data_IF_258582207119
#
_entry.id   IF_258582207119
#
_cell.length_a   1.000
_cell.length_b   1.000
_cell.length_c   1.000
_cell.angle_alpha   90.00
_cell.angle_beta   90.00
_cell.angle_gamma   90.00
#
_symmetry.space_group_name_H-M   'P 1'
#
loop_
_entity.id
_entity.type
_entity.pdbx_description
1 polymer ?
#
# COMPACT_ATOMS: atom_id res chain seq x y z
N UNK A 1 -10.96 18.11 -1.02
CA UNK A 1 -11.91 18.93 -1.44
C UNK A 1 -13.32 19.55 -1.29
N UNK A 2 -14.20 20.02 -1.07
CA UNK A 2 -15.85 20.27 -0.95
C UNK A 2 -15.95 20.69 -2.14
N UNK A 3 -17.53 20.67 -2.86
CA UNK A 3 -17.99 21.12 -3.77
C UNK A 3 -19.45 20.83 -3.51
N UNK A 4 -19.92 21.96 -4.42
CA UNK A 4 -21.34 22.40 -4.16
C UNK A 4 -22.18 21.86 -5.31
N UNK A 5 -23.04 20.71 -4.91
CA UNK A 5 -23.44 19.61 -6.03
C UNK A 5 -24.09 20.38 -7.29
N UNK A 6 -23.75 19.69 -8.44
CA UNK A 6 -24.90 20.21 -9.84
C UNK A 6 -26.09 19.57 -9.70
N UNK A 7 -26.84 20.01 -10.26
CA UNK A 7 -28.68 20.07 -10.85
C UNK A 7 -29.06 18.82 -9.64
N UNK A 8 -30.14 19.22 -8.73
CA UNK A 8 -30.94 18.72 -8.02
C UNK A 8 -31.36 17.14 -8.60
N UNK A 9 -30.90 16.12 -7.65
CA UNK A 9 -31.30 14.76 -8.37
C UNK A 9 -30.60 13.91 -8.88
N UNK A 10 -29.34 14.50 -9.24
CA UNK A 10 -27.95 13.77 -9.98
C UNK A 10 -27.09 13.37 -9.03
N UNK A 11 -26.77 11.98 -9.04
CA UNK A 11 -25.96 11.00 -8.37
C UNK A 11 -24.83 11.13 -9.10
N UNK A 12 -23.53 11.82 -8.49
CA UNK A 12 -22.21 11.57 -9.23
C UNK A 12 -21.84 10.31 -9.37
N UNK A 13 -20.73 9.73 -9.96
CA UNK A 13 -19.95 8.75 -9.79
C UNK A 13 -18.98 8.41 -8.34
N UNK A 14 -19.17 7.32 -7.78
CA UNK A 14 -18.45 7.32 -7.38
C UNK A 14 -16.78 7.34 -6.82
N UNK A 15 -16.65 6.85 -8.35
CA UNK A 15 -15.47 6.66 -8.90
C UNK A 15 -15.03 6.96 -10.17
N UNK A 16 -13.81 7.56 -10.25
CA UNK A 16 -13.05 8.22 -11.50
C UNK A 16 -11.87 7.98 -11.58
N UNK A 17 -11.39 6.79 -12.72
CA UNK A 17 -9.73 6.24 -13.20
C UNK A 17 -9.30 6.66 -14.51
N UNK A 18 -8.28 7.04 -14.30
CA UNK A 18 -7.67 7.30 -15.39
C UNK A 18 -6.96 5.95 -15.86
N UNK A 19 -5.85 5.81 -17.06
CA UNK A 19 -5.63 5.04 -17.66
C UNK A 19 -4.19 5.60 -18.39
N UNK A 20 -3.04 4.93 -18.30
CA UNK A 20 -1.71 5.56 -19.22
C UNK A 20 -2.09 5.16 -20.65
N UNK A 21 -3.36 4.87 -21.05
CA UNK A 21 -3.26 4.06 -22.79
C UNK A 21 -2.80 5.31 -23.30
N UNK A 22 -3.55 6.54 -23.41
CA UNK A 22 -3.22 7.51 -23.98
C UNK A 22 -1.76 7.65 -24.70
N UNK A 23 -1.16 7.66 -23.64
CA UNK A 23 0.35 7.78 -23.31
C UNK A 23 1.13 7.07 -24.01
N UNK A 24 1.11 5.63 -23.98
CA UNK A 24 1.31 4.70 -24.64
C UNK A 24 1.18 4.57 -26.48
N UNK A 25 0.13 5.56 -26.49
CA UNK A 25 -0.14 5.66 -28.04
C UNK A 25 0.82 7.06 -28.38
N UNK A 26 1.24 7.50 -27.79
CA UNK A 26 2.12 8.92 -28.20
C UNK A 26 1.23 10.18 -27.35
N UNK A 27 0.42 10.03 -26.83
CA UNK A 27 -0.25 11.27 -26.24
C UNK A 27 -0.04 11.65 -24.73
N UNK A 28 -0.52 12.65 -24.20
CA UNK A 28 -0.23 13.45 -23.10
C UNK A 28 -0.83 12.64 -21.97
N UNK A 29 -0.16 12.63 -20.53
CA UNK A 29 -0.34 11.82 -19.63
C UNK A 29 -1.51 11.94 -18.79
N UNK A 30 -2.50 11.85 -17.92
CA UNK A 30 -3.57 12.01 -17.69
C UNK A 30 -3.47 13.23 -16.63
N UNK A 31 -4.61 14.43 -16.45
CA UNK A 31 -3.83 15.58 -15.27
C UNK A 31 -4.61 14.57 -14.37
N UNK A 32 -5.04 13.86 -13.73
CA UNK A 32 -5.13 12.91 -12.46
C UNK A 32 -5.03 11.45 -12.59
N UNK A 33 -4.59 10.78 -11.53
CA UNK A 33 -5.09 9.59 -11.55
C UNK A 33 -6.34 9.00 -10.89
N UNK A 34 -6.81 9.66 -10.29
CA UNK A 34 -8.12 9.20 -9.58
C UNK A 34 -8.99 10.44 -8.89
N UNK A 35 -10.21 10.34 -9.08
CA UNK A 35 -11.36 11.32 -8.28
C UNK A 35 -12.22 10.12 -7.90
N UNK A 36 -12.79 10.50 -6.49
CA UNK A 36 -13.44 9.42 -5.64
C UNK A 36 -14.42 10.85 -4.56
N UNK A 37 -15.93 10.45 -5.01
CA UNK A 37 -16.74 11.15 -4.32
C UNK A 37 -17.13 10.58 -3.01
N UNK A 38 -15.92 10.92 -1.59
CA UNK A 38 -16.73 10.12 -0.43
C UNK A 38 -18.42 10.37 0.31
N UNK A 39 -18.49 11.13 0.11
CA UNK A 39 -20.07 11.63 0.61
C UNK A 39 -20.23 13.10 0.41
N UNK A 40 -21.62 13.07 1.22
CA UNK A 40 -22.35 14.75 1.50
C UNK A 40 -21.91 15.05 2.94
N UNK A 41 -21.48 16.19 2.76
CA UNK A 41 -20.67 17.00 3.95
C UNK A 41 -22.53 17.03 4.75
N UNK A 42 -23.35 18.33 3.70
CA UNK A 42 -24.19 18.32 3.48
C UNK A 42 -25.32 18.74 2.48
N UNK A 43 -26.62 18.73 2.51
CA UNK A 43 -27.33 18.54 1.50
C UNK A 43 -27.30 18.94 0.42
N UNK A 44 -26.21 20.10 -0.18
CA UNK A 44 -26.04 20.54 -0.64
C UNK A 44 -24.01 20.52 -1.36
N UNK A 45 -23.69 19.54 -0.65
CA UNK A 45 -21.95 19.87 -0.42
C UNK A 45 -21.40 18.06 -0.37
N UNK A 46 -20.45 18.44 -1.31
CA UNK A 46 -19.93 17.35 -1.04
C UNK A 46 -18.44 16.71 -1.36
N UNK A 47 -17.64 15.90 -0.44
CA UNK A 47 -16.04 15.84 -0.05
C UNK A 47 -16.05 14.89 -1.54
N UNK A 48 -15.21 15.39 -2.48
CA UNK A 48 -14.13 14.87 -3.73
C UNK A 48 -13.09 14.83 -2.88
N UNK A 49 -11.99 13.61 -2.84
CA UNK A 49 -10.54 13.52 -3.17
C UNK A 49 -10.05 13.06 -4.66
N UNK A 50 -9.22 13.99 -5.11
CA UNK A 50 -8.56 14.26 -6.41
C UNK A 50 -7.00 13.53 -5.98
N UNK A 51 -6.61 12.46 -6.68
CA UNK A 51 -4.94 12.53 -6.88
C UNK A 51 -4.61 12.18 -7.53
N UNK A 52 -3.32 12.94 -7.76
CA UNK A 52 -2.48 13.16 -9.34
C UNK A 52 -0.96 13.27 -8.86
N UNK A 53 -0.18 13.23 -10.01
CA UNK A 53 1.27 13.11 -9.92
C UNK A 53 1.65 14.48 -9.81
N UNK A 54 0.84 15.35 -10.12
CA UNK A 54 1.11 16.68 -9.93
C UNK A 54 0.21 17.78 -9.22
N UNK A 55 0.79 18.61 -8.38
CA UNK A 55 -0.21 20.02 -7.89
C UNK A 55 -1.53 20.21 -8.92
N UNK A 56 -2.80 19.88 -8.68
CA UNK A 56 -3.68 20.27 -9.37
C UNK A 56 -4.07 21.78 -9.19
N UNK A 57 -4.36 22.80 -9.84
CA UNK A 57 -4.43 24.09 -9.77
C UNK A 57 -5.37 24.78 -9.23
N UNK A 58 -5.71 25.82 -8.73
CA UNK A 58 -7.15 26.05 -8.41
C UNK A 58 -8.16 26.74 -9.37
N UNK A 59 -7.11 27.23 -10.55
CA UNK A 59 -7.99 27.85 -11.65
C UNK A 59 -8.25 26.40 -12.66
N UNK A 60 -7.57 25.65 -12.52
CA UNK A 60 -8.31 23.85 -13.10
C UNK A 60 -9.34 23.38 -12.35
N UNK A 61 -9.14 23.57 -10.68
CA UNK A 61 -10.03 23.00 -9.98
C UNK A 61 -11.24 24.20 -10.45
N UNK A 62 -11.35 25.30 -10.28
CA UNK A 62 -13.02 26.07 -10.44
C UNK A 62 -13.37 26.10 -12.11
N UNK A 63 -12.43 25.30 -12.89
CA UNK A 63 -13.26 25.22 -14.27
C UNK A 63 -13.90 24.32 -14.72
N UNK A 64 -13.00 22.65 -13.60
CA UNK A 64 -13.87 21.34 -13.26
C UNK A 64 -14.82 21.45 -13.03
N UNK A 65 -15.20 21.76 -11.63
CA UNK A 65 -16.44 22.34 -10.77
C UNK A 65 -17.26 23.80 -11.02
N UNK A 66 -17.25 23.96 -12.34
CA UNK A 66 -18.13 25.57 -12.51
C UNK A 66 -18.45 26.43 -11.08
N UNK A 67 -16.89 26.57 -10.61
CA UNK A 67 -17.02 27.97 -9.97
C UNK A 67 -17.62 27.69 -7.96
N UNK A 68 -18.13 25.97 -8.27
CA UNK A 68 -18.59 25.88 -7.38
C UNK A 68 -18.03 25.17 -6.00
N UNK A 69 -16.10 25.12 -5.94
CA UNK A 69 -15.47 24.74 -4.94
C UNK A 69 -15.65 25.57 -3.67
N UNK A 70 -15.78 24.67 -2.59
CA UNK A 70 -15.96 25.54 -1.38
C UNK A 70 -15.09 25.61 -0.48
N UNK A 71 -13.63 24.85 -0.47
CA UNK A 71 -12.26 24.45 0.20
C UNK A 71 -11.30 23.22 -0.50
N UNK A 72 -10.17 23.69 -0.32
CA UNK A 72 -9.48 22.78 -0.71
C UNK A 72 -8.91 22.55 0.37
N UNK A 73 -8.12 21.34 0.51
CA UNK A 73 -6.90 20.39 1.31
C UNK A 73 -6.51 19.94 0.45
N UNK A 74 -4.50 20.63 0.64
CA UNK A 74 -4.08 19.66 -0.47
C UNK A 74 -2.75 18.68 0.88
N UNK A 75 -2.59 17.74 0.09
CA UNK A 75 -1.65 16.26 1.02
C UNK A 75 -0.20 16.36 -0.46
N UNK A 76 0.59 17.05 0.14
CA UNK A 76 1.93 16.17 -0.83
C UNK A 76 2.23 15.35 -0.29
N UNK A 77 2.41 13.36 -1.02
CA UNK A 77 2.86 12.40 -0.19
C UNK A 77 3.73 11.77 -1.64
N UNK A 78 5.27 11.35 -1.50
CA UNK A 78 5.65 10.55 -2.26
C UNK A 78 5.33 9.03 -1.64
N UNK A 79 4.06 8.79 -2.34
CA UNK A 79 2.97 7.68 -1.35
C UNK A 79 3.74 5.87 -2.12
N UNK A 80 4.14 6.13 -3.42
CA UNK A 80 4.15 4.77 -4.02
C UNK A 80 5.45 4.68 -4.52
N UNK A 81 6.69 3.74 -4.01
CA UNK A 81 7.75 3.24 -5.29
C UNK A 81 7.40 2.98 -6.51
N UNK A 82 8.02 3.80 -7.29
CA UNK A 82 8.17 3.05 -8.12
C UNK A 82 8.43 2.07 -8.42
N UNK A 83 8.21 0.42 -8.90
CA UNK A 83 8.74 -0.83 -8.45
C UNK A 83 8.94 -1.04 -10.12
N UNK A 84 10.51 -1.19 -10.78
CA UNK A 84 10.67 -1.89 -11.89
C UNK A 84 10.84 -3.68 -11.65
N UNK A 85 10.01 -4.06 -12.84
CA UNK A 85 10.31 -5.50 -13.37
C UNK A 85 11.48 -6.24 -12.61
N UNK A 86 11.47 -6.70 -11.30
CA UNK A 86 12.81 -7.18 -10.74
C UNK A 86 13.02 -8.92 -10.46
N UNK A 87 13.92 -9.21 -10.19
CA UNK A 87 13.97 -10.77 -9.98
C UNK A 87 15.28 -10.76 -9.03
N UNK A 88 15.35 -9.83 -8.38
CA UNK A 88 16.50 -9.69 -6.79
C UNK A 88 15.46 -9.17 -6.15
N UNK A 89 15.16 -9.62 -4.62
CA UNK A 89 15.06 -9.13 -3.62
C UNK A 89 15.99 -9.42 -2.56
N UNK A 90 15.74 -8.09 -1.77
CA UNK A 90 16.52 -8.29 -0.20
C UNK A 90 16.24 -9.27 0.73
N UNK A 91 17.04 -9.31 1.29
CA UNK A 91 17.26 -10.41 2.21
C UNK A 91 16.17 -10.29 3.19
N UNK A 92 15.55 -11.38 3.73
CA UNK A 92 14.51 -11.16 5.08
C UNK A 92 15.21 -10.94 6.40
N UNK A 93 16.14 -11.88 6.51
CA UNK A 93 17.07 -11.73 7.60
C UNK A 93 18.75 -10.96 7.28
N UNK A 94 18.42 -10.25 7.20
CA UNK A 94 19.80 -8.70 7.37
C UNK A 94 21.48 -9.71 8.50
N UNK A 95 20.47 -9.97 9.56
CA UNK A 95 21.58 -10.14 10.71
C UNK A 95 21.00 -11.27 11.63
N UNK A 96 22.03 -11.52 12.45
CA UNK A 96 21.45 -12.46 14.06
C UNK A 96 20.84 -11.37 14.66
N UNK A 97 19.31 -11.35 14.89
CA UNK A 97 18.07 -10.77 15.86
C UNK A 97 17.59 -9.52 14.79
N UNK A 98 18.23 -9.28 13.69
CA UNK A 98 17.76 -8.22 12.62
C UNK A 98 17.21 -8.44 11.32
N UNK A 99 16.30 -8.25 10.76
CA UNK A 99 15.14 -8.93 10.07
C UNK A 99 14.71 -7.58 8.98
N UNK A 100 14.56 -6.99 7.98
CA UNK A 100 13.89 -6.78 7.41
C UNK A 100 12.32 -6.96 7.02
N UNK A 101 11.48 -6.37 7.15
CA UNK A 101 10.03 -6.15 7.28
C UNK A 101 9.99 -6.03 5.95
N UNK A 102 10.02 -4.81 5.11
CA UNK A 102 9.94 -4.61 4.15
C UNK A 102 10.52 -5.38 2.63
N UNK A 103 11.28 -5.98 3.24
CA UNK A 103 11.75 -6.77 2.21
C UNK A 103 11.12 -7.68 0.61
N UNK A 104 9.92 -7.29 0.87
CA UNK A 104 8.74 -8.20 0.23
C UNK A 104 7.84 -6.85 -0.87
N UNK A 105 8.35 -5.48 -0.22
CA UNK A 105 7.74 -3.94 -0.51
C UNK A 105 8.09 -4.12 -2.55
N UNK A 106 9.32 -5.01 -2.89
CA UNK A 106 9.70 -4.70 -4.19
C UNK A 106 8.87 -5.64 -4.86
N UNK A 107 8.26 -6.70 -4.72
CA UNK A 107 7.21 -7.59 -5.33
C UNK A 107 5.82 -7.26 -4.62
N UNK A 108 5.15 -6.68 -4.06
CA UNK A 108 4.07 -6.22 -4.02
C UNK A 108 3.80 -5.41 -2.69
N UNK A 109 3.40 -3.88 -3.22
CA UNK A 109 3.31 -2.87 -2.08
C UNK A 109 1.98 -2.46 -1.68
N UNK A 110 1.45 -3.20 -0.73
CA UNK A 110 0.70 -3.31 0.01
C UNK A 110 0.28 -3.19 1.70
N UNK A 111 -0.22 -2.73 2.05
CA UNK A 111 -0.73 -2.49 4.05
C UNK A 111 -0.69 -3.77 4.37
N UNK A 112 -1.03 -4.80 2.97
CA UNK A 112 -1.95 -6.41 3.71
C UNK A 112 -0.20 -7.53 4.07
N UNK A 113 0.48 -6.93 2.98
CA UNK A 113 1.38 -7.47 2.96
C UNK A 113 2.86 -7.63 3.83
N UNK A 114 2.89 -5.96 4.19
CA UNK A 114 3.64 -5.71 5.41
C UNK A 114 3.22 -6.27 6.46
N UNK A 115 1.87 -6.22 6.65
CA UNK A 115 1.20 -6.65 7.66
C UNK A 115 1.47 -7.84 7.81
N UNK A 116 1.67 -8.90 6.89
CA UNK A 116 1.94 -10.05 7.30
C UNK A 116 3.32 -10.74 7.42
N UNK A 117 3.81 -9.88 6.51
CA UNK A 117 5.56 -9.75 6.76
C UNK A 117 6.12 -9.49 8.11
N UNK A 118 5.44 -8.51 8.85
CA UNK A 118 5.56 -8.19 10.14
C UNK A 118 5.58 -9.43 11.29
N UNK A 119 4.27 -10.13 11.09
CA UNK A 119 3.96 -11.35 12.03
C UNK A 119 4.88 -11.77 12.05
N UNK A 120 5.07 -12.82 10.44
CA UNK A 120 6.15 -13.65 10.37
C UNK A 120 7.62 -13.46 10.89
N UNK A 121 8.01 -12.24 10.25
CA UNK A 121 9.35 -11.58 10.98
C UNK A 121 9.60 -12.02 12.49
N UNK A 122 8.44 -11.49 13.30
CA UNK A 122 8.60 -12.04 14.66
C UNK A 122 8.69 -13.36 15.13
N UNK A 123 7.68 -14.26 14.28
CA UNK A 123 7.91 -15.58 14.30
C UNK A 123 9.12 -16.21 14.51
N UNK A 124 9.91 -15.58 12.88
CA UNK A 124 10.97 -15.67 12.76
C UNK A 124 12.29 -16.02 13.95
N UNK A 125 11.46 -14.07 14.35
CA UNK A 125 13.04 -13.87 15.79
C UNK A 125 12.71 -14.39 16.91
N UNK A 126 11.81 -14.86 17.29
CA UNK A 126 11.00 -16.01 18.23
C UNK A 126 11.45 -17.21 18.50
N UNK A 127 11.35 -17.90 17.15
CA UNK A 127 12.14 -18.93 16.89
C UNK A 127 13.33 -19.37 16.93
N UNK A 128 14.68 -17.53 16.44
CA UNK A 128 15.91 -17.80 16.67
C UNK A 128 16.38 -17.60 17.63
N UNK A 129 15.57 -17.16 18.99
CA UNK A 129 16.10 -16.20 20.14
C UNK A 129 15.40 -17.19 21.47
N UNK A 130 14.18 -18.01 21.17
CA UNK A 130 13.79 -18.62 22.15
C UNK A 130 13.57 -20.10 21.88
N UNK A 131 13.52 -20.25 20.81
CA UNK A 131 13.44 -21.70 20.46
C UNK A 131 11.38 -21.84 20.32
N UNK A 132 10.70 -20.52 20.23
CA UNK A 132 9.48 -20.82 20.42
C UNK A 132 9.07 -19.81 19.07
N UNK A 133 7.22 -20.55 18.90
CA UNK A 133 6.59 -19.28 17.88
C UNK A 133 5.68 -18.99 18.63
N UNK A 134 4.88 -17.86 17.93
CA UNK A 134 3.76 -17.16 18.17
C UNK A 134 2.19 -18.49 18.74
N UNK A 135 2.56 -18.78 17.41
CA UNK A 135 1.45 -20.60 17.42
C UNK A 135 2.11 -21.71 17.87
N UNK A 136 2.62 -21.78 19.28
CA UNK A 136 2.90 -22.55 19.72
C UNK A 136 3.65 -24.06 19.30
N UNK A 137 4.00 -23.95 18.01
CA UNK A 137 4.69 -24.98 17.31
C UNK A 137 6.12 -24.06 17.12
N UNK A 138 7.13 -24.55 16.97
CA UNK A 138 7.98 -24.26 16.51
C UNK A 138 8.19 -24.38 14.83
N UNK A 139 8.59 -23.17 13.87
CA UNK A 139 8.46 -23.11 12.51
C UNK A 139 9.54 -24.47 12.39
N UNK A 140 9.30 -25.58 11.31
CA UNK A 140 9.62 -26.57 11.38
C UNK A 140 10.85 -26.14 10.00
N UNK A 141 11.66 -26.13 10.16
CA UNK A 141 12.63 -25.45 8.92
C UNK A 141 14.22 -25.48 9.58
N UNK A 142 14.64 -26.93 9.14
CA UNK A 142 15.86 -27.53 8.96
C UNK A 142 17.07 -27.34 10.12
N UNK A 143 17.80 -28.48 10.61
CA UNK A 143 18.80 -28.18 11.69
C UNK A 143 19.54 -27.16 11.41
N UNK A 144 20.34 -26.32 12.30
CA UNK A 144 21.49 -26.05 12.35
C UNK A 144 22.17 -26.12 10.99
N UNK A 145 23.09 -25.48 10.01
CA UNK A 145 24.36 -26.21 9.56
C UNK A 145 25.17 -27.15 10.02
N UNK A 146 25.15 -26.43 11.52
CA UNK A 146 26.71 -27.38 12.12
C UNK A 146 26.06 -27.82 13.01
N UNK A 147 24.79 -28.37 13.47
CA UNK A 147 24.05 -29.72 13.90
C UNK A 147 24.90 -30.99 13.45
N UNK A 148 25.82 -32.02 13.84
CA UNK A 148 25.75 -33.25 13.09
C UNK A 148 24.18 -33.69 13.21
N UNK A 149 23.94 -34.63 12.35
CA UNK A 149 22.49 -35.27 12.31
C UNK A 149 22.95 -37.02 13.39
N UNK A 150 22.91 -36.53 14.67
CA UNK A 150 22.52 -37.86 15.43
C UNK A 150 22.06 -37.32 17.18
N UNK A 151 20.89 -37.32 17.26
CA UNK A 151 20.45 -37.67 18.55
C UNK A 151 18.58 -37.14 18.42
N UNK A 152 18.51 -37.55 17.37
CA UNK A 152 16.53 -38.04 17.75
C UNK A 152 16.61 -39.03 18.26
N UNK A 153 16.92 -39.49 19.91
CA UNK A 153 16.99 -40.61 20.48
C UNK A 153 16.41 -40.55 21.40
N UNK A 154 15.19 -41.39 21.06
CA UNK A 154 13.69 -41.46 22.22
C UNK A 154 13.16 -40.63 23.19
N UNK A 155 11.77 -41.16 22.01
CA UNK A 155 10.48 -40.90 22.88
C UNK A 155 10.79 -41.45 24.45
N UNK A 156 10.57 -41.03 25.29
CA UNK A 156 10.21 -41.77 26.63
C UNK A 156 8.63 -42.46 26.73
N UNK A 157 8.64 -43.16 27.12
CA UNK A 157 7.15 -44.28 27.93
C UNK A 157 6.08 -43.18 27.86
#
# INVERSE_FOLDING_TARGET
MAFRSLVPNTKPPSMLLTTWEGVRRGGKAPEFNSVSYHGKINENEWVVKISSMEPVSDEWLEKVFDGQVTWVYRKEWDAYPVLPPTTEFPPVKVDTGFYYVNAFEPFISTMETETIAARNVVDLLFNEQYGSSICGSRISGSPPLWFPPTLASKRIP
#
